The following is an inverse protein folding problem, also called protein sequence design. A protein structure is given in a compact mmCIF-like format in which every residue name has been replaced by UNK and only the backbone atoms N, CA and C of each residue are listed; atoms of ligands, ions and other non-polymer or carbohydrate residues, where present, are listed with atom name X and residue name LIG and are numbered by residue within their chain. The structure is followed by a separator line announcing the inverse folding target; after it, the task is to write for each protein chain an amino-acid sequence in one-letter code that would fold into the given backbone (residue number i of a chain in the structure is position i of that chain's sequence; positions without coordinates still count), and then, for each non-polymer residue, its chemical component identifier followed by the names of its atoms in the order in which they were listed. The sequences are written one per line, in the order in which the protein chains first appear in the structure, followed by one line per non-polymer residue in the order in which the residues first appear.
data_IF_620783770196
#
_entry.id   IF_620783770196
#
_cell.length_a   1.000
_cell.length_b   1.000
_cell.length_c   1.000
_cell.angle_alpha   90.00
_cell.angle_beta   90.00
_cell.angle_gamma   90.00
#
_symmetry.space_group_name_H-M   'P 1'
#
loop_
_entity.id
_entity.type
_entity.pdbx_description
1 polymer ?
#
# COMPACT_ATOMS: atom_id res chain seq x y z
N UNK A 1 17.45 -6.72 -2.84
CA UNK A 1 17.65 -5.51 -3.81
C UNK A 1 19.58 -5.43 -4.14
N UNK A 2 19.02 -5.56 -5.37
CA UNK A 2 20.57 -5.19 -5.87
C UNK A 2 21.08 -3.59 -6.33
N UNK A 3 21.77 -3.45 -5.33
CA UNK A 3 22.44 -1.77 -5.54
C UNK A 3 23.44 -1.74 -7.08
N UNK A 4 23.95 -2.78 -7.13
CA UNK A 4 24.97 -2.98 -8.06
C UNK A 4 24.48 -2.90 -8.97
N UNK A 5 23.33 -3.47 -9.51
CA UNK A 5 22.10 -3.50 -10.48
C UNK A 5 22.66 -2.34 -11.05
N UNK A 6 21.86 -1.33 -9.77
CA UNK A 6 20.90 -0.18 -10.49
C UNK A 6 22.54 0.83 -10.50
N UNK A 7 23.51 0.84 -10.03
CA UNK A 7 24.33 1.81 -10.37
C UNK A 7 25.30 1.84 -11.15
N UNK A 8 25.38 0.28 -11.62
CA UNK A 8 25.85 0.18 -13.24
C UNK A 8 25.40 0.37 -14.10
N UNK A 9 23.79 0.65 -14.38
CA UNK A 9 22.67 0.90 -14.88
C UNK A 9 22.71 2.46 -15.09
N UNK A 10 22.71 3.23 -14.13
CA UNK A 10 22.87 4.60 -13.79
C UNK A 10 24.25 4.80 -14.73
N UNK A 11 25.41 4.53 -14.15
CA UNK A 11 26.76 4.99 -14.98
C UNK A 11 26.47 4.76 -16.18
N UNK A 12 26.02 3.74 -16.88
CA UNK A 12 26.02 3.13 -18.72
C UNK A 12 24.94 4.74 -18.85
N UNK A 13 24.16 5.03 -18.47
CA UNK A 13 23.57 5.68 -19.07
C UNK A 13 23.76 7.50 -18.77
N UNK A 14 24.48 7.59 -17.31
CA UNK A 14 24.29 9.43 -17.18
C UNK A 14 26.04 9.31 -17.04
N UNK A 15 27.21 9.54 -18.53
CA UNK A 15 28.56 9.93 -18.04
C UNK A 15 29.80 8.96 -17.12
N UNK A 16 29.19 7.89 -16.63
CA UNK A 16 29.99 7.14 -16.15
C UNK A 16 30.34 7.61 -14.63
N UNK A 17 29.51 8.15 -13.71
CA UNK A 17 29.97 9.00 -12.69
C UNK A 17 28.67 8.29 -11.88
N UNK A 18 28.75 8.41 -10.69
CA UNK A 18 28.23 7.54 -9.38
C UNK A 18 27.46 8.92 -8.60
N UNK A 19 25.68 8.87 -8.11
CA UNK A 19 25.47 9.46 -7.55
C UNK A 19 25.08 9.01 -6.33
N UNK A 20 24.03 9.24 -5.62
CA UNK A 20 23.27 9.03 -4.12
C UNK A 20 22.41 8.02 -4.40
N UNK A 21 22.26 6.48 -3.41
CA UNK A 21 21.65 5.50 -3.77
C UNK A 21 20.70 5.40 -2.54
N UNK A 22 19.42 5.61 -2.96
CA UNK A 22 18.08 6.09 -2.09
C UNK A 22 17.34 4.46 -1.93
N UNK A 23 16.49 3.66 -1.14
CA UNK A 23 15.18 2.94 -1.03
C UNK A 23 14.51 3.01 -0.76
N UNK A 24 13.25 2.86 -0.95
CA UNK A 24 11.92 2.48 -0.31
C UNK A 24 11.10 1.71 -0.40
N UNK A 25 10.91 1.02 0.83
CA UNK A 25 9.67 -0.41 0.63
C UNK A 25 8.26 -0.30 0.07
N UNK A 26 8.07 -1.61 -0.41
CA UNK A 26 6.44 -1.85 -0.63
C UNK A 26 6.00 -1.75 1.06
N UNK A 27 4.65 -2.54 0.94
CA UNK A 27 4.02 -2.93 2.41
C UNK A 27 3.11 -4.08 2.14
N UNK A 28 3.17 -4.81 3.10
CA UNK A 28 2.23 -5.35 3.42
C UNK A 28 0.66 -5.03 4.71
N UNK A 29 0.26 -4.91 4.74
CA UNK A 29 -1.03 -4.80 5.78
C UNK A 29 -1.66 -5.59 6.56
N UNK A 30 -1.72 -6.30 7.80
CA UNK A 30 -1.78 -6.89 8.51
C UNK A 30 -3.58 -7.33 8.55
N UNK A 31 -4.41 -5.72 8.71
CA UNK A 31 -5.24 -5.79 8.83
C UNK A 31 -5.72 -4.17 8.79
N UNK A 32 -6.99 -3.99 8.38
CA UNK A 32 -7.71 -2.39 7.72
C UNK A 32 -7.20 -1.90 6.84
N UNK A 33 -8.54 -3.07 5.84
CA UNK A 33 -8.27 -2.28 4.40
C UNK A 33 -9.40 -1.14 3.75
N UNK A 34 -9.38 -0.51 3.36
CA UNK A 34 -10.29 0.72 2.93
C UNK A 34 -10.60 1.87 4.07
N UNK A 35 -10.07 1.74 5.51
CA UNK A 35 -10.06 2.73 6.93
C UNK A 35 -9.50 3.70 6.56
N UNK A 36 -8.34 4.02 5.86
CA UNK A 36 -7.20 5.44 6.03
C UNK A 36 -8.26 6.62 5.91
N UNK A 37 -8.83 6.30 4.54
CA UNK A 37 -9.43 7.52 4.41
C UNK A 37 -10.84 8.10 5.00
N UNK A 38 -11.12 6.73 5.33
CA UNK A 38 -12.60 7.17 6.60
C UNK A 38 -11.79 7.24 8.09
N UNK A 39 -10.93 7.89 8.33
CA UNK A 39 -9.89 7.97 9.68
C UNK A 39 -10.21 6.84 10.65
N UNK A 40 -10.17 5.50 10.34
CA UNK A 40 -9.90 4.47 10.62
C UNK A 40 -8.67 4.39 11.36
N UNK A 41 -8.19 3.11 11.55
CA UNK A 41 -6.81 2.25 11.69
C UNK A 41 -6.63 1.98 10.63
N UNK A 42 -4.91 1.69 10.22
CA UNK A 42 -4.10 0.59 9.37
C UNK A 42 -3.33 -0.05 10.28
N UNK A 43 -2.76 -1.35 9.74
CA UNK A 43 -1.97 -2.24 10.63
C UNK A 43 -0.69 -2.73 9.73
N UNK A 44 0.01 -1.52 8.83
CA UNK A 44 0.94 -2.05 7.61
C UNK A 44 2.19 -2.65 8.83
N UNK A 45 3.09 -3.24 8.00
CA UNK A 45 4.69 -3.35 7.70
C UNK A 45 5.12 -3.26 6.56
N UNK A 46 6.30 -2.43 6.49
CA UNK A 46 7.44 -2.66 5.37
C UNK A 46 7.60 -3.99 5.21
N UNK A 47 7.81 -3.90 3.73
CA UNK A 47 8.78 -5.49 3.59
C UNK A 47 10.13 -5.63 2.84
N UNK A 48 10.74 -6.03 2.81
CA UNK A 48 12.35 -6.43 1.98
C UNK A 48 12.30 -6.20 0.64
N UNK A 49 11.25 -6.15 -0.23
CA UNK A 49 11.00 -5.73 -1.51
C UNK A 49 10.61 -3.96 -1.25
N UNK A 50 11.13 -3.53 -2.80
CA UNK A 50 11.18 -1.98 -2.58
C UNK A 50 11.61 -1.48 -3.63
N UNK A 51 11.93 -0.29 -3.89
CA UNK A 51 12.38 0.39 -4.97
C UNK A 51 14.10 0.45 -4.60
N UNK A 52 14.85 0.97 -5.52
CA UNK A 52 16.06 1.61 -5.06
C UNK A 52 16.54 2.57 -6.62
N UNK A 53 17.08 3.87 -6.61
CA UNK A 53 17.16 4.77 -6.62
C UNK A 53 18.45 5.41 -7.09
N UNK A 54 19.50 5.45 -8.11
CA UNK A 54 20.42 6.67 -8.11
C UNK A 54 20.09 7.89 -8.27
N UNK A 55 20.38 8.70 -7.65
CA UNK A 55 20.22 10.44 -8.08
C UNK A 55 21.34 11.15 -7.98
N UNK A 56 21.45 12.06 -8.83
CA UNK A 56 22.56 12.82 -9.33
C UNK A 56 21.97 14.24 -9.84
N UNK A 57 22.43 15.34 -8.55
CA UNK A 57 22.16 16.79 -9.34
C UNK A 57 23.19 16.45 -10.70
N UNK A 58 22.27 17.55 -11.79
CA UNK A 58 22.77 17.18 -13.11
C UNK A 58 23.04 18.59 -13.13
N UNK A 59 23.23 19.98 -12.68
CA UNK A 59 22.76 21.57 -12.85
C UNK A 59 22.09 21.72 -13.88
N UNK A 60 21.04 21.53 -14.02
CA UNK A 60 20.06 22.10 -14.92
C UNK A 60 18.58 21.81 -14.44
N UNK A 61 17.75 22.31 -14.87
CA UNK A 61 15.93 22.30 -14.37
C UNK A 61 15.57 21.45 -14.84
N UNK A 62 15.97 20.30 -15.11
CA UNK A 62 15.81 18.95 -16.25
C UNK A 62 16.30 17.88 -15.59
N UNK A 63 14.74 17.14 -15.07
CA UNK A 63 15.02 15.66 -14.76
C UNK A 63 15.54 14.77 -15.83
N UNK A 64 16.07 13.92 -15.88
CA UNK A 64 16.21 12.46 -16.65
C UNK A 64 15.93 11.54 -16.31
N UNK A 65 15.34 10.77 -16.53
CA UNK A 65 15.05 9.63 -15.90
C UNK A 65 15.09 8.36 -16.69
N UNK A 66 15.59 6.90 -16.21
CA UNK A 66 15.49 5.64 -16.80
C UNK A 66 14.80 4.58 -15.80
N UNK A 67 13.87 4.55 -16.18
CA UNK A 67 13.31 2.94 -15.77
C UNK A 67 14.37 1.78 -16.07
N UNK A 68 14.86 1.48 -15.51
CA UNK A 68 15.67 -0.09 -15.70
C UNK A 68 14.73 -1.28 -16.31
N UNK A 69 13.81 -1.66 -15.30
CA UNK A 69 12.84 -2.81 -15.48
C UNK A 69 12.04 -2.63 -16.61
N UNK A 70 11.49 -1.04 -17.10
CA UNK A 70 11.12 -0.81 -18.68
C UNK A 70 11.77 -0.89 -19.63
N UNK A 71 13.33 -0.50 -19.50
CA UNK A 71 14.02 -0.01 -20.43
C UNK A 71 13.37 1.36 -20.92
N UNK A 72 12.98 2.10 -20.56
CA UNK A 72 12.53 3.54 -20.83
C UNK A 72 13.28 4.69 -20.29
N UNK A 73 13.43 5.49 -21.31
CA UNK A 73 13.71 6.77 -20.56
C UNK A 73 12.97 8.11 -21.00
N UNK A 74 12.52 9.26 -19.95
CA UNK A 74 11.91 10.40 -19.64
C UNK A 74 12.57 11.56 -19.70
N UNK A 75 12.57 12.31 -20.08
CA UNK A 75 13.03 13.64 -19.79
C UNK A 75 11.96 14.65 -19.51
N UNK A 76 11.93 15.54 -18.56
CA UNK A 76 10.88 16.16 -18.17
C UNK A 76 11.32 17.96 -17.54
N UNK A 77 11.06 18.80 -18.55
CA UNK A 77 11.47 20.34 -16.98
C UNK A 77 10.75 20.04 -15.61
N UNK A 78 11.19 20.58 -15.09
CA UNK A 78 10.43 20.87 -13.59
C UNK A 78 9.33 22.17 -13.23
N UNK A 79 9.50 23.20 -14.22
CA UNK A 79 8.17 24.30 -14.66
C UNK A 79 7.55 23.42 -15.69
N UNK A 80 7.52 22.36 -16.51
CA UNK A 80 6.36 21.76 -17.36
C UNK A 80 5.06 21.75 -16.46
N UNK A 81 3.88 22.39 -17.37
CA UNK A 81 2.57 22.69 -16.41
C UNK A 81 1.78 20.66 -16.82
N UNK A 82 2.61 19.57 -18.14
CA UNK A 82 1.72 19.08 -18.30
C UNK A 82 2.66 17.66 -17.88
N UNK A 83 2.03 16.86 -17.03
CA UNK A 83 2.96 15.67 -16.22
C UNK A 83 3.58 14.55 -17.80
N UNK A 84 4.27 13.66 -17.80
CA UNK A 84 4.85 12.81 -19.12
C UNK A 84 3.73 12.03 -19.09
N UNK A 85 3.75 11.69 -20.20
CA UNK A 85 2.84 10.62 -20.92
C UNK A 85 3.25 9.00 -20.34
N UNK A 86 4.05 8.91 -20.15
CA UNK A 86 4.83 7.59 -19.43
C UNK A 86 3.73 7.57 -17.74
N UNK A 87 2.98 6.58 -17.77
CA UNK A 87 2.88 6.29 -16.01
C UNK A 87 3.72 6.13 -15.09
N UNK A 88 4.37 6.06 -15.18
CA UNK A 88 6.03 5.78 -14.07
C UNK A 88 6.39 7.12 -13.81
N UNK A 89 6.70 7.33 -14.88
CA UNK A 89 7.59 9.14 -14.73
C UNK A 89 6.19 10.23 -13.79
N UNK A 90 5.11 9.90 -14.25
CA UNK A 90 4.02 10.96 -13.49
C UNK A 90 4.25 10.89 -11.82
N UNK A 91 4.58 9.54 -11.18
CA UNK A 91 5.23 9.80 -9.95
C UNK A 91 6.40 10.23 -9.69
N UNK A 92 7.50 10.61 -9.87
CA UNK A 92 8.31 11.46 -10.41
C UNK A 92 8.10 12.80 -10.28
N UNK A 93 7.52 12.93 -11.76
CA UNK A 93 7.28 13.70 -11.86
C UNK A 93 6.12 15.01 -10.70
N UNK A 94 5.41 14.01 -10.15
CA UNK A 94 4.73 14.86 -9.23
C UNK A 94 5.08 14.62 -7.66
N UNK A 95 6.03 13.97 -7.53
CA UNK A 95 7.27 14.21 -6.43
C UNK A 95 7.66 15.53 -6.28
N UNK A 96 8.20 15.74 -7.45
CA UNK A 96 9.11 17.14 -8.18
C UNK A 96 8.10 17.97 -7.26
N UNK A 97 6.91 17.72 -7.88
CA UNK A 97 6.23 19.56 -8.12
C UNK A 97 5.60 19.72 -6.42
N UNK A 98 5.42 18.53 -5.59
CA UNK A 98 4.71 18.36 -4.83
C UNK A 98 5.48 18.87 -3.28
N UNK A 99 6.84 18.28 -3.80
CA UNK A 99 8.34 18.73 -2.88
C UNK A 99 8.04 20.57 -3.54
N UNK A 100 8.28 21.18 -4.60
CA UNK A 100 8.90 22.46 -4.83
C UNK A 100 7.40 23.10 -3.81
N UNK A 101 5.71 22.94 -4.39
CA UNK A 101 4.81 23.66 -3.36
C UNK A 101 5.12 23.68 -1.92
N UNK A 102 6.19 22.95 -1.33
CA UNK A 102 6.20 22.50 0.45
C UNK A 102 7.44 23.09 0.50
N UNK A 103 7.59 24.24 -0.38
CA UNK A 103 9.26 24.95 -0.40
C UNK A 103 11.01 24.52 -0.48
N UNK A 104 10.62 23.46 -0.89
CA UNK A 104 11.70 22.72 -1.69
C UNK A 104 12.58 23.16 -2.56
N UNK A 105 13.52 23.81 -2.96
CA UNK A 105 14.07 24.19 -3.86
C UNK A 105 14.81 22.92 -5.07
N UNK A 106 13.76 22.47 -5.49
CA UNK A 106 14.08 21.14 -6.17
C UNK A 106 14.80 21.84 -7.56
N UNK A 107 16.01 20.95 -7.47
CA UNK A 107 17.06 21.47 -9.37
C UNK A 107 16.91 19.99 -9.93
N UNK A 108 17.49 20.15 -11.53
CA UNK A 108 17.66 19.03 -12.03
C UNK A 108 18.80 18.23 -11.40
N UNK A 109 18.15 16.59 -11.92
CA UNK A 109 18.63 15.75 -11.62
C UNK A 109 18.49 14.40 -12.76
N UNK A 110 19.56 13.65 -12.80
CA UNK A 110 19.41 12.24 -13.14
C UNK A 110 19.38 11.07 -12.67
N UNK A 111 18.71 10.05 -12.87
CA UNK A 111 18.11 9.11 -12.25
C UNK A 111 18.03 7.98 -12.83
N UNK A 112 17.99 6.63 -12.53
CA UNK A 112 17.85 5.49 -12.64
C UNK A 112 17.33 5.09 -11.31
N UNK A 113 16.19 3.71 -11.78
CA UNK A 113 15.71 2.82 -10.77
C UNK A 113 15.19 1.38 -10.86
N UNK A 114 15.46 0.66 -10.31
CA UNK A 114 14.38 -0.50 -10.46
C UNK A 114 14.61 -0.72 -9.51
N UNK A 115 13.00 -2.03 -9.45
CA UNK A 115 12.48 -2.48 -8.35
C UNK A 115 12.11 -4.20 -8.32
N UNK A 116 12.30 -4.91 -7.22
CA UNK A 116 11.63 -6.05 -6.85
C UNK A 116 10.60 -6.21 -5.87
N UNK A 117 9.26 -5.24 -6.06
CA UNK A 117 7.68 -5.52 -5.51
C UNK A 117 7.26 -5.68 -6.64
N UNK A 118 6.75 -7.27 -6.63
CA UNK A 118 6.00 -8.03 -7.55
C UNK A 118 4.71 -6.53 -8.47
N UNK A 119 4.80 -6.28 -9.16
CA UNK A 119 3.99 -5.58 -9.87
C UNK A 119 2.26 -5.83 -9.96
N UNK A 120 1.51 -5.37 -9.33
CA UNK A 120 -0.01 -5.53 -9.42
C UNK A 120 -0.17 -6.96 -8.07
N UNK A 121 0.71 -7.61 -6.96
CA UNK A 121 0.97 -8.45 -6.02
C UNK A 121 0.13 -7.32 -5.29
N UNK A 122 -0.23 -6.16 -4.92
CA UNK A 122 -0.85 -5.52 -3.87
C UNK A 122 0.39 -4.61 -2.80
N UNK A 123 1.18 -4.84 -3.10
CA UNK A 123 2.44 -4.54 -2.10
C UNK A 123 2.80 -2.57 -2.36
N UNK A 124 2.36 -2.15 -2.67
CA UNK A 124 2.11 -0.86 -3.51
C UNK A 124 3.86 -0.49 -3.96
N UNK A 125 3.89 -1.03 -5.12
CA UNK A 125 4.82 -0.48 -5.72
C UNK A 125 4.76 0.87 -6.24
N UNK A 126 4.10 1.69 -6.56
CA UNK A 126 4.05 3.33 -6.70
C UNK A 126 4.54 3.78 -5.19
N UNK A 127 3.50 3.43 -4.29
CA UNK A 127 4.23 4.13 -3.28
C UNK A 127 5.73 3.69 -2.20
N UNK A 128 6.43 3.00 -2.94
CA UNK A 128 7.52 2.80 -2.81
C UNK A 128 8.44 3.72 -3.90
N UNK A 129 8.10 3.87 -5.28
CA UNK A 129 8.42 4.90 -6.31
C UNK A 129 8.67 6.37 -5.72
N UNK A 130 7.15 6.91 -5.21
CA UNK A 130 7.15 8.09 -4.70
C UNK A 130 8.10 8.60 -3.29
N UNK A 131 7.75 7.56 -2.21
CA UNK A 131 8.52 7.41 -1.06
C UNK A 131 10.22 7.44 -1.42
N UNK A 132 10.47 6.88 -2.37
CA UNK A 132 12.23 6.92 -2.94
C UNK A 132 12.67 8.19 -2.94
N UNK A 133 12.13 8.86 -4.25
CA UNK A 133 12.05 9.97 -4.45
C UNK A 133 11.82 11.61 -3.31
N UNK A 134 10.63 10.97 -2.68
CA UNK A 134 10.67 12.48 -1.57
C UNK A 134 11.46 12.49 -0.83
N UNK A 135 11.90 10.81 -0.05
CA UNK A 135 12.98 11.15 0.82
C UNK A 135 13.91 11.88 0.00
N UNK A 136 14.50 11.35 -1.43
CA UNK A 136 16.33 11.61 -1.78
C UNK A 136 15.69 13.31 -2.34
N UNK A 137 14.86 14.07 -2.38
CA UNK A 137 14.58 15.12 -2.86
C UNK A 137 15.02 15.94 -1.90
N UNK A 138 13.91 15.75 -0.39
CA UNK A 138 14.15 15.97 0.93
C UNK A 138 15.59 16.20 1.28
N UNK A 139 16.57 15.18 1.10
CA UNK A 139 18.07 15.14 1.01
C UNK A 139 18.68 16.26 1.09
N UNK A 140 18.38 15.68 -0.65
CA UNK A 140 19.66 16.53 -1.76
C UNK A 140 18.84 18.22 -2.11
N UNK A 141 18.27 18.80 -1.90
CA UNK A 141 17.36 19.79 -1.82
C UNK A 141 17.08 20.71 -0.70
N UNK A 142 16.23 19.82 0.13
CA UNK A 142 15.56 20.17 1.00
C UNK A 142 16.27 20.60 2.63
N UNK A 143 17.65 19.97 2.70
CA UNK A 143 17.96 19.99 3.75
C UNK A 143 17.28 19.26 4.78
N UNK A 144 16.51 18.06 4.94
CA UNK A 144 15.77 17.19 5.32
C UNK A 144 15.01 18.53 6.08
N UNK A 145 14.34 19.23 5.83
CA UNK A 145 13.26 20.38 6.39
C UNK A 145 12.00 19.76 6.21
N UNK A 146 11.58 18.62 5.42
CA UNK A 146 10.49 18.52 5.84
C UNK A 146 10.43 17.23 6.30
N UNK A 147 9.28 16.87 7.28
CA UNK A 147 9.17 15.59 8.14
C UNK A 147 8.68 14.86 7.62
N UNK A 148 8.66 13.50 8.58
CA UNK A 148 8.39 12.03 7.78
C UNK A 148 6.91 12.65 6.80
N UNK A 149 5.96 12.70 8.50
CA UNK A 149 4.57 12.71 7.78
C UNK A 149 3.95 13.22 6.33
N UNK A 150 4.71 14.87 6.14
CA UNK A 150 4.42 15.51 5.00
C UNK A 150 5.51 14.84 4.13
N UNK A 151 6.69 13.83 4.36
CA UNK A 151 7.24 13.35 3.02
C UNK A 151 5.90 12.32 2.36
N UNK A 152 5.24 11.24 3.52
CA UNK A 152 4.19 10.63 2.88
C UNK A 152 2.61 11.23 2.75
N UNK A 153 2.78 12.25 2.66
CA UNK A 153 1.33 13.65 2.51
C UNK A 153 2.33 13.67 0.51
N UNK A 154 3.18 13.90 0.63
CA UNK A 154 3.66 14.23 -0.58
C UNK A 154 3.63 13.07 -1.70
N UNK A 155 3.40 11.69 -1.18
CA UNK A 155 3.38 10.26 -1.67
C UNK A 155 1.84 10.34 -2.20
N UNK A 156 1.09 10.55 -1.03
CA UNK A 156 -0.97 10.72 -1.38
C UNK A 156 -1.01 11.96 -2.46
N UNK A 157 -0.68 13.24 -2.32
CA UNK A 157 -0.88 14.40 -3.41
C UNK A 157 -0.23 13.74 -4.75
N UNK A 158 0.67 13.17 -4.86
CA UNK A 158 1.14 12.87 -6.46
C UNK A 158 0.03 11.52 -6.62
N UNK A 159 -0.13 10.86 -5.74
CA UNK A 159 -2.03 9.79 -6.51
C UNK A 159 -2.63 10.63 -6.46
N UNK A 160 -3.61 11.52 -5.94
CA UNK A 160 -4.40 12.32 -6.16
C UNK A 160 -4.29 13.37 -7.08
N UNK A 161 -3.17 14.09 -7.42
CA UNK A 161 -3.03 15.05 -8.34
C UNK A 161 -2.54 14.33 -9.80
N UNK A 162 -1.65 13.83 -9.97
CA UNK A 162 -1.19 13.49 -10.74
C UNK A 162 -1.24 11.94 -11.59
N UNK A 163 -2.06 11.17 -10.73
CA UNK A 163 -2.40 9.93 -10.70
C UNK A 163 -3.75 9.33 -11.05
N UNK A 164 -4.98 9.89 -10.57
CA UNK A 164 -6.24 9.95 -10.75
C UNK A 164 -6.97 8.49 -9.53
N UNK A 165 -5.59 8.70 -8.18
CA UNK A 165 -6.26 7.99 -7.38
C UNK A 165 -6.43 8.62 -6.08
N UNK A 166 -7.67 8.73 -5.54
CA UNK A 166 -7.62 8.98 -4.39
C UNK A 166 -7.78 7.70 -2.99
N UNK A 167 -6.42 7.85 -2.85
CA UNK A 167 -5.93 6.60 -1.92
C UNK A 167 -6.26 7.57 -0.84
N UNK A 168 -5.66 6.95 0.57
CA UNK A 168 -5.66 7.23 1.92
C UNK A 168 -4.13 7.50 1.79
N UNK A 169 -3.56 7.37 3.44
CA UNK A 169 -2.13 7.58 3.83
C UNK A 169 -1.39 6.62 3.97
N UNK A 170 -2.10 5.45 3.91
CA UNK A 170 -1.58 4.03 4.59
C UNK A 170 0.05 3.61 3.72
N UNK A 171 -0.49 3.41 2.77
CA UNK A 171 0.92 2.90 1.92
C UNK A 171 1.86 3.91 1.76
N UNK A 172 2.06 4.99 1.71
CA UNK A 172 3.21 5.89 1.75
C UNK A 172 3.69 5.87 2.94
N UNK A 173 2.71 5.85 4.46
CA UNK A 173 3.33 6.08 5.41
C UNK A 173 4.16 4.46 5.80
N UNK A 174 3.42 3.50 5.57
CA UNK A 174 4.35 2.37 5.79
C UNK A 174 5.73 2.40 5.05
N UNK A 175 5.69 2.97 3.53
CA UNK A 175 7.12 2.85 3.16
C UNK A 175 7.88 3.80 3.56
N UNK A 176 7.70 5.00 4.33
CA UNK A 176 8.25 5.99 4.79
C UNK A 176 8.56 5.46 6.17
N UNK A 177 7.93 5.27 7.02
CA UNK A 177 7.83 5.09 8.75
C UNK A 177 8.68 3.28 8.93
N UNK A 178 8.64 2.60 8.31
CA UNK A 178 8.46 1.19 8.43
C UNK A 178 9.91 0.87 9.01
N UNK A 179 9.71 -0.19 9.98
CA UNK A 179 11.05 -0.27 11.13
C UNK A 179 11.11 -1.99 10.95
N UNK A 180 12.23 -2.75 10.33
CA UNK A 180 12.39 -4.16 10.41
C UNK A 180 11.95 -4.85 11.85
N UNK A 181 11.18 -5.74 11.98
CA UNK A 181 10.47 -6.79 12.61
C UNK A 181 9.49 -5.80 13.48
N UNK A 182 9.00 -5.17 12.96
CA UNK A 182 7.31 -4.23 13.81
C UNK A 182 6.82 -3.86 12.62
N UNK A 183 5.22 -4.10 12.84
CA UNK A 183 3.95 -3.55 12.04
C UNK A 183 3.82 -2.02 13.04
N UNK A 184 3.17 -1.46 12.65
CA UNK A 184 2.62 -0.47 12.58
C UNK A 184 1.26 0.43 13.08
N UNK A 185 1.06 0.63 13.65
CA UNK A 185 -0.87 1.51 13.84
C UNK A 185 -0.87 2.13 13.70
N UNK A 186 -1.47 3.08 12.90
CA UNK A 186 -1.51 4.07 12.85
C UNK A 186 -2.78 4.68 12.88
N UNK A 187 -3.33 5.45 13.59
CA UNK A 187 -4.40 6.03 13.29
C UNK A 187 -4.48 7.34 12.61
N UNK A 188 -5.26 7.33 11.03
CA UNK A 188 -5.68 7.95 10.21
C UNK A 188 -6.09 9.43 10.35
N UNK A 189 -6.44 9.63 11.54
CA UNK A 189 -7.52 10.54 11.87
C UNK A 189 -6.48 11.63 12.72
N UNK A 190 -5.72 11.30 13.85
CA UNK A 190 -5.05 11.95 14.55
C UNK A 190 -3.24 11.74 14.34
N UNK A 191 -3.19 10.81 13.27
CA UNK A 191 -1.22 10.38 12.75
C UNK A 191 -0.75 10.10 13.84
N UNK A 192 -1.50 9.55 15.04
CA UNK A 192 -0.61 9.05 16.17
C UNK A 192 -0.29 7.76 15.40
N UNK A 193 0.77 7.20 15.92
CA UNK A 193 1.10 5.51 15.34
C UNK A 193 2.20 5.12 16.51
N UNK A 194 1.68 3.65 16.60
CA UNK A 194 2.32 2.86 17.61
C UNK A 194 3.33 1.73 16.62
N UNK A 195 4.57 0.83 17.20
CA UNK A 195 4.91 0.28 16.56
C UNK A 195 4.70 -1.03 17.33
N UNK A 196 4.40 -2.17 16.67
CA UNK A 196 4.16 -3.67 17.33
C UNK A 196 5.27 -4.66 16.88
N UNK A 197 6.35 -4.60 17.74
CA UNK A 197 7.03 -6.13 17.41
C UNK A 197 6.05 -7.18 16.56
N UNK A 198 6.69 -7.98 15.55
CA UNK A 198 6.16 -8.80 15.37
C UNK A 198 7.35 -9.92 14.57
N UNK A 199 6.60 -10.89 15.39
CA UNK A 199 8.15 -12.36 15.38
C UNK A 199 7.02 -12.81 15.88
N UNK A 200 6.36 -13.86 15.10
CA UNK A 200 5.18 -14.43 15.49
C UNK A 200 5.77 -16.26 15.75
N UNK A 201 5.66 -16.66 16.75
CA UNK A 201 6.61 -17.77 16.76
C UNK A 201 5.65 -19.07 16.30
N UNK A 202 6.28 -19.78 15.32
CA UNK A 202 6.10 -21.25 14.56
C UNK A 202 4.60 -20.26 13.89
N UNK A 203 4.66 -19.16 13.25
CA UNK A 203 3.74 -19.14 12.18
C UNK A 203 4.51 -18.46 11.28
N UNK A 204 4.33 -17.83 10.39
CA UNK A 204 4.80 -17.12 8.86
C UNK A 204 3.97 -16.15 8.13
N UNK A 205 3.88 -15.29 8.09
CA UNK A 205 3.27 -14.72 6.70
C UNK A 205 3.38 -14.86 5.08
N UNK A 206 2.57 -15.42 4.17
CA UNK A 206 2.95 -15.60 3.20
C UNK A 206 2.05 -14.89 2.06
N UNK A 207 2.31 -14.59 1.04
CA UNK A 207 1.42 -14.03 0.15
C UNK A 207 1.28 -14.72 -0.91
N UNK A 208 -0.28 -14.84 -0.96
CA UNK A 208 -0.64 -15.42 -2.50
C UNK A 208 -1.12 -14.89 -3.76
N UNK A 209 -0.55 -14.70 -4.78
CA UNK A 209 -0.42 -13.89 -5.46
C UNK A 209 -1.70 -14.26 -6.78
N UNK A 210 -2.97 -14.10 -7.13
CA UNK A 210 -3.59 -14.26 -7.66
C UNK A 210 -3.48 -14.26 -9.36
N UNK A 211 -2.46 -13.06 -9.38
CA UNK A 211 -2.15 -12.70 -10.81
C UNK A 211 -3.19 -11.86 -11.56
N UNK A 212 -4.06 -11.87 -10.91
CA UNK A 212 -5.69 -10.49 -11.67
C UNK A 212 -4.83 -9.21 -11.66
N UNK A 213 -5.37 -8.34 -12.68
CA UNK A 213 -5.04 -7.13 -12.98
C UNK A 213 -6.35 -7.14 -13.31
N UNK A 214 -7.19 -5.84 -13.05
CA UNK A 214 -8.08 -5.08 -12.75
C UNK A 214 -8.22 -3.78 -13.79
N UNK A 215 -8.09 -3.77 -14.91
CA UNK A 215 -8.19 -2.38 -15.57
C UNK A 215 -9.01 -1.16 -14.87
N UNK A 216 -9.84 -1.26 -14.27
CA UNK A 216 -10.86 -0.22 -13.80
C UNK A 216 -10.68 -0.32 -12.17
N UNK A 217 -9.70 -0.70 -11.81
CA UNK A 217 -9.43 -0.67 -10.01
C UNK A 217 -9.51 0.60 -9.91
N UNK A 218 -8.84 2.01 -10.58
CA UNK A 218 -9.09 2.97 -9.95
C UNK A 218 -10.42 3.78 -9.41
N UNK A 219 -11.14 3.45 -10.81
CA UNK A 219 -12.57 4.00 -10.50
C UNK A 219 -13.20 3.37 -10.31
N UNK A 220 -13.09 2.01 -9.81
CA UNK A 220 -14.01 0.95 -8.55
C UNK A 220 -13.28 1.48 -7.29
N UNK A 221 -12.25 1.83 -6.77
CA UNK A 221 -11.60 2.22 -5.72
C UNK A 221 -12.26 3.77 -5.56
N UNK A 222 -12.13 4.71 -6.59
CA UNK A 222 -13.02 6.09 -6.18
C UNK A 222 -14.44 5.91 -5.82
N UNK A 223 -15.29 5.12 -6.67
CA UNK A 223 -16.62 4.51 -6.13
C UNK A 223 -16.98 4.51 -4.85
N UNK A 224 -16.01 3.07 -4.26
CA UNK A 224 -16.10 2.56 -2.86
C UNK A 224 -15.99 4.10 -2.23
N UNK A 225 -15.16 4.92 -1.54
CA UNK A 225 -14.73 6.04 -1.17
C UNK A 225 -16.02 7.06 -1.11
N UNK A 226 -16.86 7.35 -2.46
CA UNK A 226 -17.65 8.04 -2.45
C UNK A 226 -19.10 7.54 -1.93
N UNK A 227 -19.41 6.44 -1.71
CA UNK A 227 -19.89 5.27 -1.06
C UNK A 227 -20.08 5.59 0.60
N UNK A 228 -18.48 5.97 1.02
CA UNK A 228 -18.56 5.90 2.39
C UNK A 228 -18.98 7.33 2.91
N UNK A 229 -18.34 8.55 1.69
CA UNK A 229 -18.77 9.59 1.69
C UNK A 229 -20.50 9.70 1.82
N UNK A 230 -21.17 9.37 0.75
CA UNK A 230 -22.31 9.45 0.98
C UNK A 230 -23.12 8.81 2.15
N UNK A 231 -22.59 7.94 2.80
CA UNK A 231 -23.08 7.00 4.24
C UNK A 231 -22.94 8.43 5.16
N UNK A 232 -21.70 8.56 5.07
CA UNK A 232 -21.45 10.00 6.34
C UNK A 232 -22.74 11.38 5.96
N UNK A 233 -22.63 12.07 4.63
CA UNK A 233 -23.49 12.58 4.64
C UNK A 233 -24.99 12.74 5.29
N UNK A 234 -25.43 11.07 5.00
CA UNK A 234 -26.65 10.42 5.60
C UNK A 234 -26.78 10.50 7.06
N UNK A 235 -25.54 10.42 7.84
CA UNK A 235 -25.47 10.08 9.23
C UNK A 235 -25.22 11.86 9.63
N UNK A 236 -24.85 12.21 8.88
CA UNK A 236 -25.18 13.89 9.23
C UNK A 236 -26.08 14.64 9.92
N UNK A 237 -27.26 14.21 9.16
CA UNK A 237 -28.65 14.75 9.58
C UNK A 237 -28.88 14.55 10.87
N UNK A 238 -28.70 13.31 11.31
CA UNK A 238 -29.01 13.20 12.82
C UNK A 238 -27.71 12.98 13.57
N UNK A 239 -26.72 13.25 13.21
CA UNK A 239 -25.45 13.21 14.36
C UNK A 239 -24.42 14.55 12.97
N UNK A 240 -24.63 15.95 13.38
CA UNK A 240 -23.51 16.75 12.67
C UNK A 240 -21.98 16.99 13.10
N UNK A 241 -21.62 16.30 14.30
CA UNK A 241 -20.30 16.47 14.29
C UNK A 241 -19.45 14.81 13.66
N UNK A 242 -19.86 14.22 13.19
CA UNK A 242 -19.91 13.02 12.34
C UNK A 242 -18.82 13.45 11.29
N UNK A 243 -17.37 12.93 11.01
CA UNK A 243 -16.35 13.82 9.90
C UNK A 243 -16.43 12.26 9.03
N UNK A 244 -16.32 11.64 9.78
CA UNK A 244 -15.87 10.37 9.19
C UNK A 244 -16.63 8.63 9.22
N UNK A 245 -16.62 8.06 8.94
CA UNK A 245 -17.06 6.78 9.12
C UNK A 245 -16.46 6.00 10.44
N UNK A 246 -15.13 6.63 10.99
CA UNK A 246 -14.82 6.30 12.17
C UNK A 246 -15.28 7.34 13.27
N UNK A 247 -16.15 7.44 13.33
CA UNK A 247 -17.11 8.35 14.13
C UNK A 247 -18.90 7.92 14.49
N UNK A 248 -18.74 6.88 13.44
CA UNK A 248 -20.09 6.17 13.58
C UNK A 248 -19.78 4.79 13.97
N UNK A 249 -21.28 4.19 14.47
CA UNK A 249 -21.79 2.90 15.47
C UNK A 249 -22.85 2.45 14.09
N UNK A 250 -22.36 1.32 14.28
CA UNK A 250 -23.76 0.42 13.56
C UNK A 250 -25.25 1.32 13.41
N UNK A 251 -25.51 1.31 14.68
CA UNK A 251 -27.07 1.88 15.31
C UNK A 251 -27.33 3.60 14.69
N UNK A 252 -25.72 4.24 14.41
CA UNK A 252 -26.06 5.57 13.47
C UNK A 252 -26.29 5.16 11.85
N UNK A 253 -25.73 4.00 11.64
CA UNK A 253 -26.13 3.56 10.20
C UNK A 253 -27.24 3.18 10.16
N UNK A 254 -27.83 2.60 10.72
CA UNK A 254 -29.04 1.66 11.03
C UNK A 254 -30.14 3.33 10.40
N UNK A 255 -30.37 3.95 11.79
CA UNK A 255 -30.82 5.36 11.43
C UNK A 255 -30.99 6.15 10.78
N UNK A 256 -29.90 5.67 9.77
CA UNK A 256 -29.96 6.78 8.63
C UNK A 256 -30.29 5.36 6.83
N UNK A 257 -30.56 4.75 7.34
CA UNK A 257 -30.99 3.34 6.38
C UNK A 257 -31.76 4.21 4.92
N UNK A 258 -33.02 4.84 5.19
CA UNK A 258 -33.66 5.13 5.07
C UNK A 258 -33.15 5.86 4.11
N UNK A 259 -32.08 6.70 4.27
CA UNK A 259 -31.65 7.97 3.49
C UNK A 259 -30.32 7.42 2.39
N UNK A 260 -30.14 6.03 2.94
CA UNK A 260 -28.73 6.08 1.93
C UNK A 260 -29.26 4.95 0.85
N UNK A 261 -28.33 4.59 0.00
CA UNK A 261 -28.95 2.97 -1.31
C UNK A 261 -28.53 1.79 -0.04
N UNK A 262 -28.96 0.46 -0.12
CA UNK A 262 -28.36 -0.74 -0.24
C UNK A 262 -26.72 -0.73 -0.24
N UNK A 263 -26.24 -0.48 -1.44
CA UNK A 263 -24.78 -0.57 -1.70
C UNK A 263 -24.33 0.38 -0.72
N UNK A 264 -24.42 1.39 -0.82
CA UNK A 264 -23.76 2.16 0.03
C UNK A 264 -23.95 1.78 1.64
N UNK A 265 -25.12 1.66 2.30
CA UNK A 265 -25.00 1.18 3.91
C UNK A 265 -24.19 -0.48 3.70
N UNK A 266 -24.20 -0.93 3.03
CA UNK A 266 -23.42 -2.10 2.83
C UNK A 266 -21.60 -1.91 3.02
N UNK A 267 -21.50 -1.12 2.07
CA UNK A 267 -20.09 -0.21 2.41
C UNK A 267 -19.67 0.05 3.71
N UNK A 268 -20.39 1.14 3.64
CA UNK A 268 -20.42 1.38 5.56
C UNK A 268 -20.10 0.77 6.64
N UNK A 269 -21.43 -0.56 6.72
CA UNK A 269 -21.45 -1.37 7.43
C UNK A 269 -19.93 -2.36 7.60
N UNK A 270 -19.10 -2.50 6.16
CA UNK A 270 -17.63 -2.87 6.64
C UNK A 270 -16.56 -2.37 7.07
N UNK A 271 -16.95 -0.95 6.63
CA UNK A 271 -15.64 0.05 7.09
C UNK A 271 -15.75 0.43 8.49
N UNK A 272 -17.06 0.30 9.30
CA UNK A 272 -17.34 0.67 10.36
C UNK A 272 -16.82 -0.68 11.28
N UNK A 273 -17.35 -2.00 10.84
CA UNK A 273 -16.70 -2.91 11.43
C UNK A 273 -15.22 -3.52 11.34
N UNK A 274 -14.83 -2.86 10.03
CA UNK A 274 -13.20 -3.24 9.78
C UNK A 274 -12.15 -2.18 10.95
N UNK A 275 -12.81 -1.00 11.09
CA UNK A 275 -11.86 -0.26 11.75
C UNK A 275 -12.04 -0.98 13.01
N UNK A 276 -13.18 -1.39 13.92
CA UNK A 276 -12.60 -2.43 14.79
C UNK A 276 -11.87 -4.09 14.99
N UNK A 277 -11.91 -4.30 13.99
CA UNK A 277 -11.01 -5.18 13.70
C UNK A 277 -9.76 -5.07 14.11
N UNK A 278 -9.20 -3.86 13.66
CA UNK A 278 -8.03 -3.51 13.49
C UNK A 278 -7.55 -3.43 15.31
N UNK A 279 -8.48 -2.82 15.93
CA UNK A 279 -8.33 -2.68 17.52
C UNK A 279 -8.02 -4.08 18.09
N UNK A 280 -9.17 -5.18 17.81
CA UNK A 280 -9.57 -6.14 18.17
C UNK A 280 -7.86 -6.99 17.78
N UNK A 281 -6.86 -7.28 16.51
CA UNK A 281 -6.30 -7.55 16.26
C UNK A 281 -4.78 -7.33 17.10
N UNK A 282 -5.09 -5.90 17.42
CA UNK A 282 -3.70 -4.82 17.90
C UNK A 282 -4.18 -5.94 19.45
N UNK A 283 -4.79 -5.88 20.23
CA UNK A 283 -5.19 -6.67 21.50
C UNK A 283 -4.90 -8.01 21.79
N UNK A 284 -5.25 -9.04 20.58
CA UNK A 284 -4.64 -10.27 20.26
C UNK A 284 -3.25 -10.49 20.28
N UNK A 285 -2.50 -9.09 19.57
CA UNK A 285 -1.07 -9.78 19.18
C UNK A 285 -0.19 -9.84 20.37
N UNK A 286 -1.09 -8.50 21.45
CA UNK A 286 -0.84 -8.60 22.74
C UNK A 286 -0.43 -9.39 23.78
N UNK A 287 -1.41 -10.41 23.46
CA UNK A 287 -1.60 -11.61 24.02
C UNK A 287 -1.16 -12.84 23.00
N UNK A 288 -0.22 -12.70 22.24
CA UNK A 288 -0.46 -13.80 21.49
C UNK A 288 -0.90 -14.65 20.86
N UNK A 289 -2.17 -14.22 21.18
CA UNK A 289 -3.60 -15.00 20.40
C UNK A 289 -3.31 -14.84 19.13
N UNK A 290 -2.86 -15.49 18.45
CA UNK A 290 -3.47 -15.53 17.26
C UNK A 290 -4.12 -16.45 16.56
N UNK A 291 -4.72 -17.23 16.80
CA UNK A 291 -5.81 -17.58 16.56
C UNK A 291 -6.70 -16.96 16.40
N UNK A 292 -7.37 -15.89 17.41
CA UNK A 292 -7.99 -14.47 17.38
C UNK A 292 -7.82 -13.66 16.17
N UNK A 293 -6.58 -13.36 15.76
CA UNK A 293 -5.84 -12.70 14.69
C UNK A 293 -6.70 -13.31 13.58
N UNK A 294 -6.13 -14.57 13.16
CA UNK A 294 -6.05 -15.64 12.06
C UNK A 294 -7.67 -15.20 11.77
N UNK A 295 -9.10 -15.39 12.41
CA UNK A 295 -10.54 -15.10 12.66
C UNK A 295 -10.94 -14.34 12.35
N UNK A 296 -10.23 -12.79 12.95
CA UNK A 296 -9.99 -11.74 11.93
C UNK A 296 -10.04 -11.47 10.82
N UNK A 297 -8.93 -11.53 10.34
CA UNK A 297 -8.04 -11.72 8.78
C UNK A 297 -9.38 -12.15 8.16
N UNK A 298 -9.97 -13.52 8.38
CA UNK A 298 -11.33 -14.41 7.85
C UNK A 298 -12.59 -13.51 7.66
N UNK A 299 -12.93 -12.52 8.90
CA UNK A 299 -13.97 -12.05 8.78
C UNK A 299 -14.11 -10.61 8.13
N UNK A 300 -12.54 -10.07 7.94
CA UNK A 300 -12.34 -8.99 6.97
C UNK A 300 -12.51 -9.44 5.69
N UNK A 301 -11.88 -10.62 4.86
CA UNK A 301 -12.16 -11.60 3.40
C UNK A 301 -13.65 -11.60 3.39
N UNK A 302 -14.19 -12.16 4.61
CA UNK A 302 -15.74 -12.14 4.21
C UNK A 302 -16.46 -10.81 3.81
N UNK A 303 -15.99 -9.68 4.83
CA UNK A 303 -16.41 -8.42 4.27
C UNK A 303 -16.03 -7.51 2.98
N UNK A 304 -14.92 -7.85 2.39
CA UNK A 304 -14.47 -7.34 1.82
C UNK A 304 -14.71 -7.86 0.24
N UNK A 305 -15.36 -9.26 0.41
CA UNK A 305 -16.14 -9.86 -0.36
C UNK A 305 -17.59 -9.75 -1.03
N UNK A 306 -18.01 -10.10 0.61
CA UNK A 306 -19.92 -9.83 0.41
C UNK A 306 -19.96 -8.37 0.90
N UNK A 307 -19.83 -7.71 1.45
CA UNK A 307 -20.29 -6.11 1.86
C UNK A 307 -19.46 -4.76 1.19
N UNK A 308 -18.48 -5.29 0.87
CA UNK A 308 -17.46 -3.98 -0.10
C UNK A 308 -17.29 -4.80 -1.51
N UNK A 309 -17.73 -5.60 -1.40
CA UNK A 309 -17.38 -6.04 -3.21
C UNK A 309 -16.11 -5.86 -3.96
N UNK A 310 -15.18 -5.48 -3.35
CA UNK A 310 -13.62 -5.75 -3.98
C UNK A 310 -12.55 -6.96 -3.84
N UNK A 311 -13.52 -8.20 -3.87
CA UNK A 311 -12.55 -9.27 -3.93
C UNK A 311 -13.44 -9.91 -5.72
N UNK A 312 -12.69 -11.10 -6.05
CA UNK A 312 -12.69 -11.69 -7.35
C UNK A 312 -13.03 -13.06 -6.82
N UNK A 313 -13.28 -13.77 -7.87
CA UNK A 313 -13.39 -15.42 -7.85
C UNK A 313 -11.81 -16.09 -7.23
N UNK A 314 -10.54 -15.90 -8.28
CA UNK A 314 -9.24 -16.10 -8.03
C UNK A 314 -9.07 -15.89 -6.54
N UNK A 315 -9.10 -14.52 -5.97
CA UNK A 315 -9.00 -14.07 -4.63
C UNK A 315 -10.10 -15.22 -3.52
N UNK A 316 -11.19 -15.08 -3.73
CA UNK A 316 -12.25 -15.91 -2.89
C UNK A 316 -11.91 -17.44 -3.08
N UNK A 317 -11.40 -17.70 -4.11
CA UNK A 317 -10.37 -19.42 -4.18
C UNK A 317 -9.61 -19.43 -3.09
N UNK A 318 -8.35 -18.68 -3.54
CA UNK A 318 -7.14 -18.68 -2.67
C UNK A 318 -7.61 -18.61 -1.10
N UNK A 319 -8.83 -18.07 -0.65
CA UNK A 319 -9.45 -17.60 0.68
C UNK A 319 -10.09 -19.01 0.96
N UNK A 320 -10.91 -19.76 -0.30
CA UNK A 320 -11.14 -21.15 0.48
C UNK A 320 -10.63 -22.15 0.40
N UNK A 321 -8.99 -22.33 -0.13
CA UNK A 321 -8.13 -23.61 0.00
C UNK A 321 -7.50 -22.84 1.19
N UNK A 322 -7.14 -21.57 1.68
CA UNK A 322 -6.67 -21.32 3.09
C UNK A 322 -7.27 -22.08 4.00
N UNK A 323 -8.65 -21.79 4.21
CA UNK A 323 -9.75 -22.63 5.09
C UNK A 323 -9.55 -24.02 4.90
N UNK A 324 -9.42 -24.89 3.69
CA UNK A 324 -9.79 -26.20 3.50
C UNK A 324 -8.38 -26.94 4.32
N UNK A 325 -7.05 -26.50 3.93
CA UNK A 325 -5.96 -26.57 4.45
C UNK A 325 -5.38 -26.22 6.04
N UNK A 326 -6.47 -25.39 6.27
CA UNK A 326 -5.99 -25.07 8.13
C UNK A 326 -5.42 -24.19 8.57
N UNK A 327 -5.25 -23.16 7.40
CA UNK A 327 -4.26 -22.00 7.49
C UNK A 327 -5.12 -21.14 8.33
N UNK A 328 -4.38 -20.39 9.98
CA UNK A 328 -5.11 -19.56 10.27
C UNK A 328 -5.71 -18.60 10.43
N UNK A 329 -5.08 -17.72 9.59
CA UNK A 329 -6.02 -16.87 8.68
C UNK A 329 -5.61 -16.55 7.30
N UNK A 330 -6.27 -15.63 6.91
CA UNK A 330 -6.78 -15.27 4.90
C UNK A 330 -7.34 -14.36 5.09
N UNK A 331 -6.76 -13.57 4.03
CA UNK A 331 -7.96 -12.43 3.76
C UNK A 331 -6.98 -11.59 2.39
N UNK A 332 -7.87 -10.83 1.66
CA UNK A 332 -7.44 -10.01 0.46
C UNK A 332 -6.72 -8.85 1.07
N UNK A 333 -5.57 -8.28 0.44
CA UNK A 333 -4.28 -7.39 0.61
C UNK A 333 -5.06 -6.03 -0.12
N UNK A 334 -4.86 -5.11 0.45
CA UNK A 334 -4.54 -3.99 -0.28
C UNK A 334 -6.20 -3.43 -0.55
N UNK A 335 -6.27 -2.62 -2.19
CA UNK A 335 -7.74 -2.34 -2.42
C UNK A 335 -8.43 -3.28 -3.14
N UNK A 336 -8.00 -4.51 -3.66
CA UNK A 336 -8.82 -5.62 -3.70
C UNK A 336 -8.92 -5.36 -5.29
N UNK A 337 -9.75 -6.26 -5.92
CA UNK A 337 -10.07 -6.20 -7.02
C UNK A 337 -9.17 -7.10 -8.46
N UNK A 338 -8.17 -7.72 -7.14
CA UNK A 338 -7.04 -8.08 -7.68
C UNK A 338 -5.66 -8.39 -6.85
N UNK A 339 -4.61 -9.22 -7.00
CA UNK A 339 -3.35 -9.06 -6.43
C UNK A 339 -3.48 -10.06 -5.43
N UNK A 340 -2.69 -9.73 -4.03
CA UNK A 340 -2.70 -11.09 -3.28
C UNK A 340 -4.19 -11.00 -2.11
N UNK A 341 -3.87 -12.53 -1.59
CA UNK A 341 -4.41 -12.67 -0.09
C UNK A 341 -3.16 -12.80 0.39
N UNK A 342 -3.44 -11.90 1.88
CA UNK A 342 -2.43 -12.45 3.21
C UNK A 342 -2.70 -13.74 3.88
N UNK A 343 -1.67 -14.66 4.23
CA UNK A 343 -2.12 -15.43 5.04
C UNK A 343 -1.12 -15.35 6.10
N UNK A 344 -1.54 -15.87 7.75
CA UNK A 344 -0.99 -16.45 8.43
C UNK A 344 -0.76 -17.77 8.77
N UNK A 345 0.41 -18.53 8.41
CA UNK A 345 0.61 -20.08 8.53
C UNK A 345 1.15 -20.34 9.58
N UNK A 346 1.13 -21.62 9.78
CA UNK A 346 1.66 -22.39 10.92
C UNK A 346 2.86 -23.23 9.96
N UNK A 347 3.64 -23.09 11.45
CA UNK A 347 5.18 -23.41 9.82
C UNK A 347 5.09 -24.65 9.29
N UNK A 348 4.72 -25.63 9.93
CA UNK A 348 3.83 -27.33 10.04
C UNK A 348 3.23 -27.32 8.62
N UNK A 349 2.27 -26.29 8.53
CA UNK A 349 1.06 -26.22 7.48
C UNK A 349 1.59 -25.70 5.70
N UNK A 350 2.69 -24.76 6.51
CA UNK A 350 3.24 -24.31 4.86
C UNK A 350 3.59 -24.83 3.94
N UNK A 351 4.13 -26.04 3.63
CA UNK A 351 4.72 -26.48 2.91
C UNK A 351 3.42 -27.22 1.80
N UNK A 352 2.10 -27.94 2.87
CA UNK A 352 1.18 -28.62 2.30
C UNK A 352 0.11 -27.32 1.70
N UNK A 353 0.20 -26.27 2.21
CA UNK A 353 -0.66 -25.52 2.11
C UNK A 353 -0.30 -24.94 0.29
N UNK A 354 0.87 -24.27 0.58
CA UNK A 354 1.69 -23.76 -0.84
C UNK A 354 1.54 -24.99 -1.65
N UNK A 355 1.82 -25.75 -1.82
CA UNK A 355 1.85 -27.00 -2.72
C UNK A 355 0.50 -27.33 -3.06
N UNK A 356 -0.61 -27.65 -2.32
CA UNK A 356 -2.23 -27.94 -2.86
C UNK A 356 -2.97 -26.99 -3.18
N UNK A 357 -2.37 -26.01 -2.05
CA UNK A 357 -3.20 -24.09 -3.25
C UNK A 357 -2.38 -24.18 -5.03
N UNK A 358 -1.17 -24.36 -4.81
CA UNK A 358 -1.21 -24.38 -6.49
C UNK A 358 -1.61 -25.20 -7.47
N UNK A 359 -1.68 -26.71 -6.62
CA UNK A 359 -2.19 -27.24 -7.61
C UNK A 359 -3.75 -27.02 -7.82
N UNK A 360 -4.60 -26.59 -6.78
CA UNK A 360 -5.93 -26.38 -7.07
C UNK A 360 -6.18 -25.35 -7.87
N UNK A 361 -5.39 -24.26 -7.56
CA UNK A 361 -5.64 -22.99 -8.55
C UNK A 361 -5.43 -23.00 -9.91
N UNK A 362 -4.12 -24.15 -10.13
CA UNK A 362 -3.51 -24.19 -11.41
C UNK A 362 -5.15 -25.39 -12.12
N UNK A 363 -5.25 -26.12 -11.63
CA UNK A 363 -6.58 -27.34 -11.55
C UNK A 363 -8.11 -26.26 -12.58
N UNK A 364 -8.52 -25.28 -11.45
CA UNK A 364 -9.10 -24.46 -11.68
C UNK A 364 -9.00 -23.37 -12.86
N UNK A 365 -8.08 -22.86 -12.82
CA UNK A 365 -7.89 -21.85 -13.80
C UNK A 365 -6.50 -21.62 -14.57
N UNK A 366 -6.06 -22.65 -14.85
CA UNK A 366 -4.93 -23.14 -15.96
C UNK A 366 -3.65 -22.18 -15.71
N UNK A 367 -3.57 -21.35 -14.67
CA UNK A 367 -2.43 -21.28 -13.77
C UNK A 367 -2.14 -21.21 -12.56
N UNK A 368 -1.07 -21.18 -12.50
CA UNK A 368 -0.46 -21.05 -10.88
C UNK A 368 -0.29 -19.86 -10.63
N UNK A 369 -0.51 -19.75 -8.77
CA UNK A 369 -0.75 -18.56 -8.14
C UNK A 369 0.37 -18.55 -8.06
N UNK A 370 1.30 -16.95 -7.75
CA UNK A 370 2.87 -16.55 -7.48
C UNK A 370 2.77 -16.69 -5.68
N UNK A 371 3.97 -17.15 -5.06
CA UNK A 371 3.99 -17.27 -3.86
C UNK A 371 4.95 -16.26 -3.54
N UNK A 372 5.04 -15.34 -1.87
CA UNK A 372 5.91 -14.21 -1.47
C UNK A 372 6.15 -14.49 0.17
N UNK A 373 6.94 -15.13 0.60
CA UNK A 373 7.32 -15.01 1.71
C UNK A 373 7.37 -13.41 2.25
N UNK A 374 7.04 -13.03 3.31
CA UNK A 374 6.52 -11.60 3.90
C UNK A 374 8.49 -11.50 4.88
N UNK A 375 8.93 -10.63 4.74
CA UNK A 375 9.75 -10.19 5.68
C UNK A 375 9.58 -8.91 6.06
N UNK A 376 9.93 -8.89 7.56
CA UNK A 376 9.25 -7.06 7.73
C UNK A 376 10.45 -6.40 7.78
N UNK A 377 10.59 -5.08 6.85
CA UNK A 377 12.17 -4.48 6.54
C UNK A 377 11.78 -2.80 7.20
N UNK A 378 12.82 -2.40 6.70
CA UNK A 378 12.82 -0.68 7.06
C UNK A 378 12.14 0.20 6.02
N UNK A 379 11.85 1.20 6.67
CA UNK A 379 11.37 2.26 5.58
C UNK A 379 12.45 3.10 4.45
N UNK A 380 11.79 4.12 4.26
CA UNK A 380 12.94 4.61 3.08
C UNK A 380 14.07 5.22 3.84
N UNK A 381 15.12 5.35 2.96
CA UNK A 381 16.66 5.75 3.63
C UNK A 381 17.36 5.68 2.53
N UNK A 382 18.35 5.76 3.16
CA UNK A 382 19.69 6.62 1.80
C UNK A 382 20.79 5.23 2.38
N UNK A 383 21.15 4.73 1.47
CA UNK A 383 21.79 3.64 1.07
C UNK A 383 23.62 3.95 1.24
N UNK A 384 23.62 4.86 0.28
CA UNK A 384 25.21 5.07 0.02
C UNK A 384 25.47 6.94 -0.20
#
# INVERSE_FOLDING_TARGET
MDTEYVRSRFIKHFDGTTGFLYASPGRINLIGEHTDYNGGFVFPGAVDKGMIAEIKPNGTDKVRAYSIDLKDYVEFGLNEEDAPRASWARYIFGVCREMIKRGVDVKGFNTAFAGDVPLGAGMSSSAALESTYAFALNELFGDNKIDKFELAKVGQATEHNYCGVNCGIMDQFASVFGKAGSLIRLDCRSLEYQYFPFHPEGYRLVLMDSVVKHELASSAYNKRRQSCEAAVAAIQKKHPHVEFLRDCTMEMLEEAKADISDEDYMRAEYVIEEIQRVLDVCDALEKDDYETVGQKMYETHHGMSKLYEVSCEELDFLNDCAKEYGVTGSRVMGGGFGGCTINLVKDELYDNFVEKTKEAFKAKFGRSPKVYDVVIGDGSRRLE
#
